data_IF_355928994490
#
_entry.id   IF_355928994490
#
_cell.length_a   1.000
_cell.length_b   1.000
_cell.length_c   1.000
_cell.angle_alpha   90.00
_cell.angle_beta   90.00
_cell.angle_gamma   90.00
#
_symmetry.space_group_name_H-M   'P 1'
#
loop_
_entity.id
_entity.type
_entity.pdbx_description
1 polymer ?
#
# COMPACT_ATOMS: atom_id res chain seq x y z
N UNK A 1 -2.16 -20.20 2.10
CA UNK A 1 -1.44 -19.31 2.45
C UNK A 1 -0.75 -19.36 3.65
N UNK A 2 -2.07 -19.70 4.46
CA UNK A 2 -2.27 -19.50 5.69
C UNK A 2 -0.36 -20.50 6.38
N UNK A 3 -0.47 -22.11 5.72
CA UNK A 3 0.76 -22.41 5.89
C UNK A 3 1.91 -22.01 6.00
N UNK A 4 2.42 -21.21 4.51
CA UNK A 4 3.17 -20.87 4.19
C UNK A 4 3.68 -19.52 4.93
N UNK A 5 2.96 -19.16 5.50
CA UNK A 5 3.01 -17.60 6.47
C UNK A 5 3.78 -18.48 8.13
N UNK A 6 2.85 -19.46 8.24
CA UNK A 6 3.49 -20.40 9.48
C UNK A 6 4.55 -20.97 9.16
N UNK A 7 5.14 -21.60 7.96
CA UNK A 7 6.59 -21.33 7.57
C UNK A 7 7.74 -20.56 8.07
N UNK A 8 7.31 -19.27 7.55
CA UNK A 8 7.77 -18.06 7.22
C UNK A 8 8.34 -17.89 9.18
N UNK A 9 6.72 -17.65 9.65
CA UNK A 9 7.36 -17.37 11.40
C UNK A 9 8.01 -18.44 12.14
N UNK A 10 8.38 -20.15 11.77
CA UNK A 10 8.80 -21.31 12.53
C UNK A 10 10.44 -20.81 11.96
N UNK A 11 10.71 -20.26 10.85
CA UNK A 11 12.49 -19.89 10.79
C UNK A 11 12.80 -18.88 11.12
N UNK A 12 11.86 -17.51 11.96
CA UNK A 12 12.47 -16.17 12.97
C UNK A 12 11.92 -16.30 13.92
N UNK A 13 10.48 -16.82 14.61
CA UNK A 13 10.37 -16.57 16.03
C UNK A 13 10.88 -18.04 16.54
N UNK A 14 10.44 -18.11 18.13
CA UNK A 14 10.30 -18.83 18.96
C UNK A 14 9.35 -19.67 18.83
N UNK A 15 9.59 -21.20 19.09
CA UNK A 15 9.71 -22.35 19.27
C UNK A 15 7.99 -22.79 19.35
N UNK A 16 8.43 -22.33 20.77
CA UNK A 16 7.04 -22.13 21.80
C UNK A 16 6.22 -21.37 21.31
N UNK A 17 6.39 -20.21 21.11
CA UNK A 17 5.31 -19.14 20.08
C UNK A 17 4.72 -19.92 18.70
N UNK A 18 5.35 -20.67 17.98
CA UNK A 18 5.03 -21.49 16.98
C UNK A 18 4.01 -22.31 17.19
N UNK A 19 4.74 -23.22 18.15
CA UNK A 19 3.78 -24.50 18.55
C UNK A 19 2.18 -23.73 18.97
N UNK A 20 2.75 -22.81 20.14
CA UNK A 20 1.09 -22.56 20.76
C UNK A 20 0.26 -22.32 19.73
N UNK A 21 1.10 -21.27 18.42
CA UNK A 21 -0.13 -20.93 17.32
C UNK A 21 -0.50 -22.01 16.26
N UNK A 22 0.14 -23.21 16.22
CA UNK A 22 -0.26 -24.24 15.76
C UNK A 22 -1.46 -25.01 16.59
N UNK A 23 -1.47 -25.09 17.87
CA UNK A 23 -2.44 -25.77 18.76
C UNK A 23 -3.38 -25.06 18.63
N UNK A 24 -3.30 -23.71 18.98
CA UNK A 24 -4.69 -22.64 18.69
C UNK A 24 -5.48 -22.80 17.84
N UNK A 25 -5.19 -23.04 16.51
CA UNK A 25 -5.61 -23.28 14.91
C UNK A 25 -6.15 -24.55 15.56
N UNK A 26 -5.73 -25.52 16.04
CA UNK A 26 -6.15 -27.14 15.95
C UNK A 26 -6.81 -27.09 16.78
N UNK A 27 -7.19 -26.47 17.99
CA UNK A 27 -8.04 -26.24 19.14
C UNK A 27 -9.37 -25.43 18.46
N UNK A 28 -9.35 -24.47 17.24
CA UNK A 28 -9.96 -23.57 16.88
C UNK A 28 -11.20 -24.59 15.60
N UNK A 29 -10.36 -25.40 15.44
CA UNK A 29 -10.61 -26.24 14.48
C UNK A 29 -11.44 -26.94 14.68
N UNK A 30 -11.09 -28.19 15.59
CA UNK A 30 -11.93 -29.17 16.43
C UNK A 30 -13.61 -28.58 16.87
N UNK A 31 -13.29 -27.49 17.34
CA UNK A 31 -15.00 -26.83 17.33
C UNK A 31 -14.44 -25.30 17.66
N UNK A 32 -15.23 -24.59 16.55
CA UNK A 32 -15.11 -22.99 16.30
C UNK A 32 -15.77 -22.22 17.55
N UNK A 33 -15.22 -21.15 18.27
CA UNK A 33 -15.81 -20.20 19.20
C UNK A 33 -15.34 -19.31 19.04
N UNK A 34 -16.18 -18.18 19.41
CA UNK A 34 -15.94 -16.25 18.68
C UNK A 34 -14.78 -16.48 20.30
N UNK A 35 -14.93 -17.03 21.06
CA UNK A 35 -14.75 -15.86 22.51
C UNK A 35 -13.14 -16.77 22.65
N UNK A 36 -13.17 -17.94 22.73
CA UNK A 36 -11.52 -18.71 22.13
C UNK A 36 -10.70 -17.56 21.46
N UNK A 37 -10.90 -17.35 19.91
CA UNK A 37 -10.46 -17.21 18.36
C UNK A 37 -9.97 -15.65 19.05
N UNK A 38 -10.98 -14.72 20.16
CA UNK A 38 -10.64 -13.07 20.44
C UNK A 38 -9.67 -12.86 21.24
N UNK A 39 -9.58 -14.80 22.31
CA UNK A 39 -8.28 -14.25 23.01
C UNK A 39 -6.95 -14.78 22.90
N UNK A 40 -7.50 -15.33 21.35
CA UNK A 40 -6.12 -15.92 20.99
C UNK A 40 -5.79 -14.43 20.10
N UNK A 41 -6.41 -13.93 19.22
CA UNK A 41 -6.17 -12.97 18.73
C UNK A 41 -5.08 -11.84 19.01
N UNK A 42 -5.88 -11.30 20.25
CA UNK A 42 -5.20 -10.36 21.10
C UNK A 42 -3.99 -10.98 22.62
N UNK A 43 -4.14 -12.45 22.70
CA UNK A 43 -3.10 -13.08 23.25
C UNK A 43 -1.66 -13.67 22.05
N UNK A 44 -1.58 -13.21 20.85
CA UNK A 44 -0.47 -13.11 19.87
C UNK A 44 0.66 -12.10 20.90
N UNK A 45 0.30 -10.72 21.85
CA UNK A 45 1.03 -10.30 22.13
C UNK A 45 1.40 -10.32 23.17
N UNK A 46 1.88 -11.62 23.77
CA UNK A 46 2.35 -12.06 24.51
C UNK A 46 3.13 -12.85 24.88
N UNK A 47 3.12 -14.03 23.09
CA UNK A 47 4.01 -14.84 22.22
C UNK A 47 4.93 -14.07 21.42
N UNK A 48 4.56 -13.51 20.41
CA UNK A 48 5.32 -13.03 19.35
C UNK A 48 5.80 -11.72 19.69
N UNK A 49 7.28 -11.51 19.00
CA UNK A 49 7.60 -9.99 18.98
C UNK A 49 7.01 -8.95 18.29
N UNK A 50 6.87 -7.90 18.99
CA UNK A 50 6.64 -6.66 18.10
C UNK A 50 7.36 -6.15 17.12
N UNK A 51 7.94 -6.05 16.57
CA UNK A 51 9.72 -5.27 15.84
C UNK A 51 10.34 -6.41 15.53
N UNK A 52 10.30 -7.69 15.82
CA UNK A 52 11.03 -8.83 15.03
C UNK A 52 10.58 -9.60 13.70
N UNK A 53 11.19 -8.99 12.50
CA UNK A 53 10.77 -9.63 11.45
C UNK A 53 10.90 -10.80 10.96
N UNK A 54 9.81 -10.85 10.19
CA UNK A 54 9.69 -12.30 9.95
C UNK A 54 10.50 -12.87 8.45
N UNK A 55 11.25 -14.00 8.35
CA UNK A 55 12.27 -13.97 7.21
C UNK A 55 11.39 -14.78 6.44
N UNK A 56 11.78 -13.86 5.28
CA UNK A 56 10.71 -14.16 3.54
C UNK A 56 11.81 -14.26 3.12
N UNK A 57 11.47 -14.29 1.37
CA UNK A 57 12.30 -13.98 0.15
C UNK A 57 11.52 -12.40 -0.10
N UNK A 58 12.38 -11.48 -0.66
CA UNK A 58 13.04 -10.36 -0.85
C UNK A 58 11.12 -10.21 -1.72
N UNK A 59 10.81 -11.12 -2.52
CA UNK A 59 9.24 -11.03 -3.65
C UNK A 59 7.97 -11.92 -2.52
N UNK A 60 8.26 -12.11 -1.21
CA UNK A 60 7.48 -12.75 -0.49
C UNK A 60 6.20 -11.50 -0.16
N UNK A 61 4.79 -11.48 -0.25
CA UNK A 61 3.72 -10.78 -0.22
C UNK A 61 3.30 -10.42 1.45
N UNK A 62 4.78 -11.13 2.54
CA UNK A 62 5.00 -10.68 3.65
C UNK A 62 6.57 -10.07 3.98
N UNK A 63 6.83 -9.49 2.52
CA UNK A 63 8.42 -8.89 2.82
C UNK A 63 8.14 -7.67 4.11
N UNK A 64 8.99 -7.37 4.87
CA UNK A 64 9.23 -6.67 5.85
C UNK A 64 8.10 -6.76 6.81
N UNK A 65 7.34 -8.10 7.10
CA UNK A 65 6.39 -8.07 8.39
C UNK A 65 7.25 -8.28 9.32
N UNK A 66 6.92 -7.90 10.85
CA UNK A 66 7.06 -8.26 11.95
C UNK A 66 6.02 -9.76 11.99
N UNK A 67 6.87 -10.40 13.11
CA UNK A 67 6.00 -11.63 13.70
C UNK A 67 4.54 -11.50 14.13
N UNK A 68 4.15 -10.77 14.77
CA UNK A 68 3.19 -10.15 15.51
C UNK A 68 2.22 -9.88 14.36
N UNK A 69 2.05 -9.12 13.41
CA UNK A 69 1.26 -8.95 12.35
C UNK A 69 1.08 -10.30 11.35
N UNK A 70 1.87 -10.77 11.24
CA UNK A 70 1.94 -12.62 10.14
C UNK A 70 1.07 -13.26 11.14
N UNK A 71 1.34 -13.33 12.47
CA UNK A 71 1.05 -14.25 13.09
C UNK A 71 -0.76 -13.87 13.25
N UNK A 72 -1.28 -12.99 13.61
CA UNK A 72 -2.48 -12.19 13.46
C UNK A 72 -2.96 -12.68 11.80
N UNK A 73 -2.47 -12.50 11.31
CA UNK A 73 -3.15 -12.78 10.40
C UNK A 73 -2.93 -14.39 9.75
N UNK A 74 -1.90 -14.76 10.00
CA UNK A 74 -2.26 -16.59 9.95
C UNK A 74 -3.64 -17.21 10.74
N UNK A 75 -4.31 -16.80 12.25
CA UNK A 75 -5.38 -16.78 12.80
C UNK A 75 -6.78 -15.99 11.94
N UNK A 76 -6.29 -15.33 10.70
CA UNK A 76 -7.53 -14.49 10.20
C UNK A 76 -7.70 -15.43 9.05
N UNK A 77 -6.57 -15.85 8.53
CA UNK A 77 -6.25 -16.48 7.31
C UNK A 77 -7.46 -18.03 7.84
N UNK A 78 -7.24 -18.75 8.94
CA UNK A 78 -8.38 -19.53 9.52
C UNK A 78 -9.53 -18.96 9.64
N UNK A 79 -9.82 -18.20 10.55
CA UNK A 79 -11.56 -16.96 10.45
C UNK A 79 -11.59 -17.46 9.02
N UNK A 80 -10.95 -17.00 7.89
CA UNK A 80 -11.53 -16.91 6.56
C UNK A 80 -12.14 -18.60 5.83
N UNK A 81 -11.86 -19.51 6.81
CA UNK A 81 -12.07 -20.93 6.19
C UNK A 81 -13.39 -20.92 6.86
N UNK A 82 -13.98 -20.62 7.80
CA UNK A 82 -15.45 -20.52 8.60
C UNK A 82 -16.46 -19.63 7.93
N UNK A 83 -17.71 -20.67 8.04
CA UNK A 83 -19.10 -20.00 7.30
C UNK A 83 -19.09 -18.39 7.01
N UNK A 84 -19.54 -18.15 6.06
CA UNK A 84 -19.52 -16.41 5.87
C UNK A 84 -20.07 -15.91 6.76
N UNK A 85 -20.94 -15.99 7.91
CA UNK A 85 -21.90 -15.45 8.66
C UNK A 85 -20.80 -15.22 10.18
N UNK A 86 -20.29 -16.69 10.57
CA UNK A 86 -19.64 -16.52 11.76
C UNK A 86 -18.53 -16.02 11.18
N UNK A 87 -17.65 -16.13 9.95
CA UNK A 87 -16.51 -15.00 9.40
C UNK A 87 -16.81 -13.90 9.79
N UNK A 88 -18.12 -12.95 9.26
CA UNK A 88 -18.24 -11.55 9.11
C UNK A 88 -18.56 -11.24 10.58
N UNK A 89 -19.19 -11.96 11.76
CA UNK A 89 -19.57 -11.34 12.87
C UNK A 89 -18.20 -11.06 13.48
N UNK A 90 -17.14 -12.21 13.37
CA UNK A 90 -15.85 -12.53 14.14
C UNK A 90 -15.27 -11.72 13.28
N UNK A 91 -14.75 -11.10 12.28
CA UNK A 91 -13.87 -9.93 11.84
C UNK A 91 -14.58 -8.81 12.18
N UNK A 92 -15.52 -8.34 11.92
CA UNK A 92 -16.02 -7.20 12.41
C UNK A 92 -16.62 -6.75 14.13
N UNK A 93 -16.48 -8.16 14.87
CA UNK A 93 -16.12 -7.89 16.36
C UNK A 93 -15.13 -7.42 16.51
N UNK A 94 -13.91 -8.20 16.04
CA UNK A 94 -12.55 -7.64 16.17
C UNK A 94 -12.38 -6.52 15.42
N UNK A 95 -12.39 -6.10 14.49
CA UNK A 95 -12.09 -5.17 14.06
C UNK A 95 -12.65 -3.80 14.93
N UNK A 96 -13.77 -3.72 15.50
CA UNK A 96 -14.50 -2.51 16.55
C UNK A 96 -13.88 -2.54 17.36
N UNK A 97 -12.82 -3.31 18.19
CA UNK A 97 -12.48 -3.37 19.27
C UNK A 97 -10.82 -3.48 19.04
N UNK A 98 -10.08 -3.59 18.04
CA UNK A 98 -9.14 -3.50 17.55
C UNK A 98 -8.59 -2.52 17.99
N UNK A 99 -7.14 -2.80 18.57
CA UNK A 99 -6.23 -1.70 18.71
C UNK A 99 -5.33 -1.37 17.29
N UNK A 100 -4.21 -0.36 17.38
CA UNK A 100 -3.59 0.01 15.70
C UNK A 100 -3.04 -1.02 15.42
N UNK A 101 -2.58 -1.90 16.09
CA UNK A 101 -1.86 -3.40 15.20
C UNK A 101 -2.79 -4.36 15.02
N UNK A 102 -3.62 -4.44 15.77
CA UNK A 102 -4.80 -5.59 15.19
C UNK A 102 -5.47 -5.21 13.97
N UNK A 103 -5.73 -3.55 14.03
CA UNK A 103 -6.62 -3.30 12.97
C UNK A 103 -5.10 -3.47 11.74
N UNK A 104 -3.99 -2.69 11.80
CA UNK A 104 -2.71 -3.41 10.85
C UNK A 104 -3.27 -4.58 10.50
N UNK A 105 -2.79 -5.84 11.01
CA UNK A 105 -3.45 -7.01 10.98
C UNK A 105 -4.50 -7.11 10.07
N UNK A 106 -5.98 -6.85 10.69
CA UNK A 106 -6.70 -7.12 9.89
C UNK A 106 -6.70 -6.56 8.56
N UNK A 107 -6.38 -5.26 8.03
CA UNK A 107 -6.65 -4.45 7.03
C UNK A 107 -5.24 -4.93 6.01
N UNK A 108 -4.17 -5.95 6.59
CA UNK A 108 -3.31 -6.76 5.56
C UNK A 108 -3.36 -7.60 5.17
N UNK A 109 -4.50 -8.19 5.93
CA UNK A 109 -4.93 -9.98 5.15
C UNK A 109 -5.96 -9.55 4.48
N UNK A 110 -6.78 -8.62 3.88
CA UNK A 110 -7.58 -8.20 3.13
C UNK A 110 -8.01 -8.82 1.61
N UNK A 111 -6.36 -9.12 1.25
CA UNK A 111 -6.39 -9.73 -0.06
C UNK A 111 -6.67 -11.25 0.01
N UNK A 112 -6.67 -11.78 0.82
CA UNK A 112 -6.85 -13.02 0.81
C UNK A 112 -8.44 -13.49 1.64
N UNK A 113 -9.09 -12.56 2.25
CA UNK A 113 -10.03 -12.65 3.36
C UNK A 113 -11.13 -13.22 2.38
N UNK A 114 -12.13 -14.19 2.19
CA UNK A 114 -13.44 -14.27 1.69
C UNK A 114 -14.28 -12.76 1.62
N UNK A 115 -15.28 -12.96 0.93
CA UNK A 115 -16.41 -12.11 0.84
C UNK A 115 -16.01 -10.90 1.04
N UNK A 116 -14.86 -10.86 -0.11
CA UNK A 116 -13.93 -9.17 0.13
C UNK A 116 -15.48 -8.10 0.32
N UNK A 117 -16.40 -8.14 -0.88
CA UNK A 117 -17.07 -6.92 -1.02
C UNK A 117 -17.64 -6.68 0.29
N UNK A 118 -17.96 -7.36 0.92
CA UNK A 118 -18.44 -6.75 2.39
C UNK A 118 -17.23 -6.25 2.82
N UNK A 119 -15.94 -6.03 2.92
CA UNK A 119 -15.10 -5.81 3.11
C UNK A 119 -14.85 -4.23 2.78
N UNK A 120 -15.02 -3.81 1.72
CA UNK A 120 -14.61 -2.78 1.21
C UNK A 120 -15.44 -1.13 2.02
N UNK A 121 -16.19 -1.12 2.65
CA UNK A 121 -16.42 -0.18 3.30
C UNK A 121 -15.71 0.08 5.01
N UNK A 122 -15.27 -1.03 5.24
CA UNK A 122 -14.15 -0.97 6.48
C UNK A 122 -12.72 -0.31 6.00
N UNK A 123 -12.25 -0.92 4.79
CA UNK A 123 -11.37 -0.17 4.28
C UNK A 123 -10.88 1.03 3.90
N UNK A 124 -12.36 1.62 3.28
CA UNK A 124 -11.99 2.76 3.05
C UNK A 124 -12.86 3.76 4.11
N UNK A 125 -13.50 3.26 5.33
CA UNK A 125 -13.65 3.85 6.91
C UNK A 125 -11.67 3.74 7.32
N UNK A 126 -11.20 2.64 7.26
CA UNK A 126 -9.67 2.63 7.76
C UNK A 126 -8.62 3.77 7.29
N UNK A 127 -9.18 4.35 5.99
CA UNK A 127 -8.24 5.11 5.39
C UNK A 127 -8.86 6.72 5.45
N UNK A 128 -9.49 6.93 6.41
CA UNK A 128 -10.24 8.14 6.97
C UNK A 128 -9.97 8.33 7.94
N UNK A 129 -9.27 7.64 8.63
CA UNK A 129 -8.37 8.08 9.99
C UNK A 129 -7.25 8.53 9.93
N UNK A 130 -6.61 9.43 10.79
CA UNK A 130 -4.93 10.21 10.70
C UNK A 130 -3.62 8.65 10.82
N UNK A 131 -3.91 8.02 10.98
CA UNK A 131 -3.04 6.57 11.48
C UNK A 131 -2.68 6.47 10.19
N UNK A 132 -1.33 6.71 9.95
CA UNK A 132 -0.31 6.31 9.26
C UNK A 132 -0.18 4.84 8.40
N UNK A 133 -0.35 4.25 9.62
CA UNK A 133 0.19 2.75 9.99
C UNK A 133 -1.11 1.54 9.46
N UNK A 134 -2.18 2.46 9.46
CA UNK A 134 -3.77 1.49 8.93
C UNK A 134 -4.03 1.88 7.83
N UNK A 135 -3.40 3.60 7.12
CA UNK A 135 -3.72 4.12 6.13
C UNK A 135 -2.41 2.57 4.96
N UNK A 136 -1.23 2.77 5.61
CA UNK A 136 -0.47 2.30 4.90
C UNK A 136 -0.86 0.79 4.64
N UNK A 137 -1.24 -0.18 5.57
CA UNK A 137 -1.72 -1.47 5.93
C UNK A 137 -2.55 -1.63 4.63
N UNK A 138 -3.32 -0.72 4.14
CA UNK A 138 -4.68 -0.39 3.16
C UNK A 138 -4.06 -0.74 1.74
N UNK A 139 -3.26 0.74 1.49
CA UNK A 139 -3.03 1.07 0.50
C UNK A 139 -1.26 0.46 0.16
N UNK A 140 -0.44 0.10 0.54
CA UNK A 140 0.99 -0.03 0.72
C UNK A 140 1.11 -1.72 0.50
N UNK A 141 1.48 -2.18 -0.66
CA UNK A 141 1.94 -3.54 -0.75
C UNK A 141 0.76 -4.54 -0.95
N UNK A 142 -0.71 -4.19 -0.98
CA UNK A 142 -2.12 -4.12 -0.86
C UNK A 142 -3.01 -3.96 -2.05
N UNK A 143 -2.80 -5.61 -2.82
CA UNK A 143 -3.58 -5.44 -4.14
C UNK A 143 -5.35 -5.03 -3.79
N UNK A 144 -5.51 -5.61 -2.28
CA UNK A 144 -6.77 -5.09 -1.78
C UNK A 144 -7.86 -3.55 -3.02
N UNK A 145 -7.08 -2.61 -2.76
CA UNK A 145 -7.66 -1.68 -3.19
C UNK A 145 -7.75 -1.23 -4.58
N UNK A 146 -7.20 -1.89 -5.10
CA UNK A 146 -6.75 -1.85 -6.95
C UNK A 146 -8.07 -2.89 -7.37
N UNK A 147 -8.82 -3.77 -6.64
CA UNK A 147 -9.37 -4.50 -7.54
C UNK A 147 -10.89 -4.57 -6.61
N UNK A 148 -10.91 -3.81 -5.23
CA UNK A 148 -12.19 -3.58 -4.90
C UNK A 148 -12.87 -2.08 -4.60
N UNK A 149 -11.90 -1.21 -4.87
CA UNK A 149 -12.64 0.33 -4.67
C UNK A 149 -13.30 0.78 -5.92
N UNK A 150 -13.89 1.72 -5.48
CA UNK A 150 -14.79 2.80 -6.56
C UNK A 150 -13.42 3.56 -6.87
N UNK A 151 -13.64 4.23 -8.58
CA UNK A 151 -13.50 5.24 -8.35
C UNK A 151 -13.10 6.65 -7.71
N UNK A 152 -13.96 6.46 -6.96
CA UNK A 152 -14.02 7.93 -5.86
C UNK A 152 -13.31 7.54 -4.48
N UNK A 153 -13.31 6.38 -4.47
CA UNK A 153 -12.10 5.44 -2.94
C UNK A 153 -10.92 5.52 -3.53
N UNK A 154 -10.47 5.13 -4.59
CA UNK A 154 -9.41 5.12 -4.88
C UNK A 154 -8.66 6.72 -5.56
N UNK A 155 -9.25 7.36 -5.58
CA UNK A 155 -9.54 8.80 -5.85
C UNK A 155 -8.66 9.69 -4.30
N UNK A 156 -9.73 9.83 -3.86
CA UNK A 156 -9.54 9.38 -2.15
C UNK A 156 -8.50 9.01 -1.81
N UNK A 157 -7.93 7.74 -1.98
CA UNK A 157 -7.00 7.36 -1.09
C UNK A 157 -5.71 7.50 -1.58
N UNK A 158 -5.40 7.50 -2.87
CA UNK A 158 -4.47 8.72 -3.53
C UNK A 158 -3.96 9.95 -3.60
N UNK A 159 -4.84 10.55 -3.56
CA UNK A 159 -4.46 12.24 -2.81
C UNK A 159 -4.24 12.35 -1.70
N UNK A 160 -5.11 11.29 -1.10
CA UNK A 160 -4.50 10.83 0.80
C UNK A 160 -3.39 10.70 0.70
N UNK A 161 -2.56 9.99 -0.12
CA UNK A 161 -1.41 9.49 -0.46
C UNK A 161 -0.38 10.26 -0.84
N UNK A 162 -0.68 10.82 -1.71
CA UNK A 162 0.09 12.25 -2.05
C UNK A 162 0.49 13.01 -1.20
N UNK A 163 -0.79 13.90 -0.05
CA UNK A 163 -0.77 14.59 0.44
C UNK A 163 -0.24 13.89 1.82
N UNK A 164 -0.05 12.93 2.01
CA UNK A 164 1.19 12.25 3.61
C UNK A 164 2.24 11.92 3.05
N UNK A 165 3.09 11.97 1.90
CA UNK A 165 4.43 11.50 1.23
C UNK A 165 4.16 10.58 1.11
N UNK A 166 3.21 9.15 1.17
CA UNK A 166 3.55 7.72 1.22
C UNK A 166 4.23 7.28 -0.13
N UNK A 167 4.92 6.54 -0.50
CA UNK A 167 5.55 6.12 -1.08
C UNK A 167 4.25 5.27 -2.51
N UNK A 168 4.05 6.18 -3.52
CA UNK A 168 3.37 5.87 -4.46
C UNK A 168 3.61 4.02 -5.00
N UNK A 169 4.48 4.54 -5.68
CA UNK A 169 5.45 2.96 -6.62
C UNK A 169 5.06 1.50 -5.46
N UNK A 170 4.68 1.77 -4.34
CA UNK A 170 4.03 0.56 -3.80
C UNK A 170 2.63 0.11 -3.45
N UNK A 171 1.57 1.23 -4.24
CA UNK A 171 0.69 1.20 -4.22
C UNK A 171 0.60 0.13 -5.69
N UNK A 172 -0.47 -0.91 -5.66
CA UNK A 172 -0.36 -1.80 -6.58
C UNK A 172 -1.59 -1.12 -7.53
N UNK A 173 -1.61 -1.78 -8.85
CA UNK A 173 -2.05 -0.94 -9.73
C UNK A 173 -2.86 0.66 -10.16
N UNK A 174 -1.63 1.54 -9.70
CA UNK A 174 -1.87 3.27 -10.02
C UNK A 174 -1.41 3.33 -11.62
N UNK A 175 -0.95 2.56 -12.82
CA UNK A 175 -0.87 2.40 -14.04
C UNK A 175 -2.44 1.95 -15.25
N UNK A 176 -3.27 0.82 -13.69
CA UNK A 176 -4.07 0.63 -14.41
C UNK A 176 -5.53 1.08 -13.90
N UNK A 177 -5.37 2.15 -13.27
CA UNK A 177 -6.67 2.57 -12.29
C UNK A 177 -6.47 4.17 -12.72
N UNK A 178 -5.71 5.14 -13.45
CA UNK A 178 -5.54 5.85 -13.66
C UNK A 178 -7.01 6.78 -14.62
N UNK A 179 -7.67 7.49 -13.99
CA UNK A 179 -9.24 8.29 -14.85
C UNK A 179 -8.20 9.50 -14.75
N UNK A 180 -9.57 10.14 -15.52
CA UNK A 180 -9.09 11.96 -15.59
C UNK A 180 -10.10 12.71 -14.02
N UNK A 181 -11.17 12.07 -13.61
CA UNK A 181 -10.84 13.18 -11.75
C UNK A 181 -9.59 12.73 -11.33
N UNK A 182 -9.08 11.75 -11.07
CA UNK A 182 -7.73 11.65 -10.30
C UNK A 182 -6.82 12.58 -11.18
N UNK A 183 -6.29 12.99 -12.59
CA UNK A 183 -5.82 13.73 -13.23
C UNK A 183 -6.06 15.21 -12.90
N UNK A 184 -6.96 15.53 -13.26
CA UNK A 184 -7.76 16.92 -12.84
C UNK A 184 -7.88 16.99 -11.27
N UNK A 185 -7.60 16.32 -10.27
CA UNK A 185 -7.72 16.49 -9.08
C UNK A 185 -5.86 16.79 -8.36
N UNK A 186 -5.05 15.61 -9.50
CA UNK A 186 -3.65 16.10 -8.86
C UNK A 186 -3.36 17.10 -9.63
N UNK A 187 -3.44 17.84 -10.30
CA UNK A 187 -3.31 19.18 -10.82
C UNK A 187 -3.70 20.04 -10.23
N UNK A 188 -4.90 20.09 -9.86
CA UNK A 188 -5.48 21.07 -8.48
C UNK A 188 -4.59 20.89 -7.06
N UNK A 189 -4.32 20.09 -6.68
CA UNK A 189 -3.31 19.43 -5.70
C UNK A 189 -1.93 20.46 -5.91
N UNK A 190 -1.23 20.15 -7.24
CA UNK A 190 0.08 20.86 -7.41
C UNK A 190 -0.28 22.38 -7.54
N UNK A 191 -1.23 23.16 -7.85
CA UNK A 191 -1.41 23.96 -8.07
C UNK A 191 -1.52 24.69 -6.41
N UNK A 192 -2.20 24.44 -5.69
CA UNK A 192 -2.39 24.94 -4.31
C UNK A 192 -1.31 24.37 -3.15
N UNK A 193 -0.11 23.52 -3.89
CA UNK A 193 1.00 23.54 -3.69
C UNK A 193 1.90 24.71 -3.93
N UNK A 194 2.09 25.14 -5.32
CA UNK A 194 2.78 25.82 -5.67
C UNK A 194 2.47 27.10 -5.16
N UNK A 195 1.30 27.54 -4.83
CA UNK A 195 0.41 28.99 -4.47
C UNK A 195 1.50 28.91 -3.08
N UNK A 196 1.50 28.07 -2.79
CA UNK A 196 2.11 28.01 -1.03
C UNK A 196 3.91 27.87 -0.66
N UNK A 197 4.08 28.16 -2.38
CA UNK A 197 5.68 27.64 -2.87
C UNK A 197 6.45 26.46 -1.91
N UNK A 198 5.27 25.54 -1.97
CA UNK A 198 5.63 24.07 -1.63
C UNK A 198 5.07 23.07 -2.76
N UNK A 199 6.19 22.07 -2.67
CA UNK A 199 6.26 20.86 -3.80
C UNK A 199 4.99 19.80 -4.01
N UNK A 200 4.69 19.06 -5.08
CA UNK A 200 4.15 17.99 -5.07
C UNK A 200 5.06 16.70 -5.51
N UNK A 201 4.91 15.16 -4.81
CA UNK A 201 5.88 14.47 -4.70
C UNK A 201 5.80 14.25 -6.69
N UNK A 202 6.66 14.29 -6.95
CA UNK A 202 7.07 13.32 -8.20
C UNK A 202 6.33 12.44 -8.84
N UNK A 203 6.12 11.53 -8.01
CA UNK A 203 5.49 10.42 -8.45
C UNK A 203 3.86 10.24 -8.51
N UNK A 204 3.39 11.51 -8.21
CA UNK A 204 2.08 12.21 -8.07
C UNK A 204 1.64 12.29 -9.83
N UNK A 205 2.19 12.50 -10.77
CA UNK A 205 2.46 12.56 -11.99
C UNK A 205 1.91 11.02 -12.84
N UNK A 206 2.42 10.34 -12.24
CA UNK A 206 2.37 8.88 -12.53
C UNK A 206 0.46 8.70 -13.30
N UNK A 207 -0.49 9.34 -12.03
CA UNK A 207 -1.91 9.27 -12.30
C UNK A 207 -2.37 10.06 -13.79
N UNK A 208 -1.43 11.02 -14.03
CA UNK A 208 -1.74 12.02 -15.11
C UNK A 208 -1.56 11.82 -16.11
N UNK A 209 -0.29 10.45 -16.64
CA UNK A 209 -0.31 10.39 -17.83
C UNK A 209 -1.33 8.98 -18.48
N UNK A 210 -1.85 9.41 -20.03
CA UNK A 210 -3.00 9.46 -20.28
C UNK A 210 -4.41 10.28 -20.77
N UNK A 211 -4.29 10.61 -19.63
CA UNK A 211 -5.56 11.95 -19.48
C UNK A 211 -5.13 13.67 -19.82
N UNK A 212 -3.86 13.70 -20.42
CA UNK A 212 -2.99 14.72 -20.49
C UNK A 212 -4.55 16.08 -21.60
N UNK A 213 -4.57 17.23 -20.74
CA UNK A 213 -5.37 17.83 -21.59
C UNK A 213 -4.08 19.08 -21.57
N UNK A 214 -4.35 20.69 -22.09
CA UNK A 214 -3.48 21.70 -22.11
C UNK A 214 -3.46 21.59 -20.98
N UNK A 215 -4.28 22.12 -19.75
CA UNK A 215 -3.61 22.22 -18.31
C UNK A 215 -2.42 21.71 -18.00
N UNK A 216 -2.59 20.21 -18.06
CA UNK A 216 -1.81 18.98 -17.45
C UNK A 216 -0.54 19.04 -18.67
N UNK A 217 -0.88 19.24 -19.43
CA UNK A 217 0.43 19.60 -20.36
C UNK A 217 1.36 21.05 -20.00
N UNK A 218 0.28 21.96 -19.62
CA UNK A 218 1.62 23.10 -18.75
C UNK A 218 2.25 22.81 -17.69
N UNK A 219 1.56 21.62 -16.58
CA UNK A 219 1.55 21.51 -15.59
C UNK A 219 2.98 20.36 -15.99
N UNK A 220 2.83 19.64 -16.85
CA UNK A 220 4.45 18.73 -16.99
C UNK A 220 5.74 19.40 -17.36
N UNK A 221 5.06 20.89 -18.32
CA UNK A 221 6.46 21.42 -18.55
C UNK A 221 7.03 22.26 -17.86
N UNK A 222 5.97 22.95 -16.71
CA UNK A 222 7.04 23.46 -15.34
C UNK A 222 7.56 22.38 -14.54
N UNK A 223 7.21 21.20 -14.28
CA UNK A 223 7.81 20.23 -13.75
C UNK A 223 8.98 19.95 -14.17
N UNK A 224 8.93 19.79 -15.75
CA UNK A 224 10.24 19.53 -16.31
C UNK A 224 11.26 20.70 -16.55
N UNK A 225 11.08 21.91 -16.13
CA UNK A 225 11.40 23.25 -15.65
C UNK A 225 12.52 23.26 -14.05
N UNK A 226 12.07 22.13 -13.33
CA UNK A 226 12.38 22.03 -12.34
C UNK A 226 13.45 21.95 -11.66
N UNK A 227 14.76 22.37 -11.00
CA UNK A 227 15.86 22.13 -10.54
C UNK A 227 15.95 21.03 -9.88
N UNK A 228 14.69 20.37 -9.60
CA UNK A 228 14.76 18.88 -8.71
C UNK A 228 14.87 17.50 -9.64
N UNK A 229 16.33 16.46 -9.86
CA UNK A 229 16.59 15.58 -10.40
C UNK A 229 15.07 14.61 -10.67
N UNK A 230 14.24 14.59 -9.61
CA UNK A 230 13.18 13.68 -9.53
C UNK A 230 11.95 13.70 -10.40
N UNK A 231 12.00 15.67 -10.26
CA UNK A 231 10.86 16.24 -11.29
C UNK A 231 11.08 15.93 -12.33
N UNK A 232 12.57 15.84 -13.25
CA UNK A 232 12.65 15.53 -14.26
C UNK A 232 12.80 14.33 -15.16
N UNK A 233 12.91 13.19 -13.77
CA UNK A 233 12.75 11.70 -14.29
C UNK A 233 11.30 11.45 -13.98
N UNK A 234 10.46 12.44 -13.05
CA UNK A 234 8.95 12.10 -13.55
C UNK A 234 8.06 13.04 -14.84
N UNK A 235 8.58 13.37 -15.15
CA UNK A 235 8.02 14.53 -16.21
C UNK A 235 8.71 13.76 -17.45
N UNK A 236 9.44 13.15 -17.68
CA UNK A 236 10.20 12.04 -18.81
C UNK A 236 9.51 10.87 -18.80
N UNK A 237 9.01 10.36 -17.42
CA UNK A 237 8.47 9.25 -17.30
C UNK A 237 6.77 9.32 -18.19
N UNK A 238 6.22 10.53 -18.26
CA UNK A 238 4.90 11.22 -18.55
C UNK A 238 5.10 11.56 -19.68
N UNK A 239 6.30 11.51 -20.36
CA UNK A 239 6.33 12.16 -21.50
C UNK A 239 6.66 11.43 -22.60
N UNK A 240 7.61 9.67 -21.99
CA UNK A 240 7.58 9.09 -22.37
C UNK A 240 6.17 7.73 -22.96
N UNK A 241 4.78 8.50 -22.05
CA UNK A 241 4.12 7.51 -22.03
C UNK A 241 2.85 8.16 -22.75
N UNK A 242 3.15 9.60 -23.37
CA UNK A 242 2.08 10.38 -23.75
C UNK A 242 1.92 10.72 -25.12
N UNK A 243 2.86 10.22 -25.80
CA UNK A 243 3.20 10.32 -27.05
C UNK A 243 3.73 11.86 -28.11
N UNK A 244 2.76 12.44 -28.69
CA UNK A 244 3.24 13.61 -29.66
C UNK A 244 3.03 15.07 -28.44
N UNK A 245 1.68 14.80 -27.58
CA UNK A 245 1.71 15.85 -26.93
C UNK A 245 2.54 16.93 -26.01
N UNK A 246 3.38 16.20 -25.60
CA UNK A 246 4.53 16.74 -25.14
C UNK A 246 6.16 16.39 -26.41
N UNK A 247 5.56 16.72 -27.28
CA UNK A 247 6.83 16.83 -27.97
C UNK A 247 8.16 17.72 -27.86
N UNK A 248 7.77 19.01 -27.71
CA UNK A 248 8.77 19.93 -27.13
C UNK A 248 9.69 19.83 -26.25
N UNK A 249 9.27 18.95 -25.45
CA UNK A 249 10.05 18.30 -23.98
C UNK A 249 11.03 17.08 -24.52
N UNK A 250 11.26 16.70 -25.37
CA UNK A 250 12.13 15.78 -25.97
C UNK A 250 13.82 15.74 -26.23
N UNK A 251 13.67 17.19 -26.29
CA UNK A 251 15.37 17.98 -26.76
C UNK A 251 15.13 17.86 -25.24
N UNK A 252 14.83 18.44 -24.07
CA UNK A 252 15.27 18.50 -22.77
C UNK A 252 15.28 17.49 -22.19
N UNK A 253 14.73 16.90 -22.24
CA UNK A 253 14.65 15.44 -21.42
C UNK A 253 15.42 14.50 -22.05
N UNK A 254 16.25 14.65 -23.17
CA UNK A 254 16.83 13.51 -24.25
C UNK A 254 17.84 12.20 -23.07
N UNK A 255 18.45 12.78 -21.99
CA UNK A 255 19.33 12.31 -21.20
C UNK A 255 18.11 11.27 -20.46
N UNK A 256 17.30 11.43 -19.34
CA UNK A 256 16.39 10.71 -18.74
C UNK A 256 15.19 10.04 -19.73
N UNK A 257 14.80 10.37 -21.13
CA UNK A 257 14.18 9.40 -22.01
C UNK A 257 15.33 8.16 -22.34
N UNK A 258 16.51 8.41 -22.59
CA UNK A 258 17.45 7.37 -22.73
C UNK A 258 17.78 6.37 -21.55
N UNK A 259 17.52 6.98 -20.26
CA UNK A 259 17.65 5.70 -19.22
C UNK A 259 15.47 5.00 -18.77
N UNK A 260 14.91 5.84 -19.83
CA UNK A 260 13.56 4.99 -19.91
C UNK A 260 14.01 4.05 -21.29
N UNK A 261 14.01 4.46 -21.94
CA UNK A 261 14.68 3.29 -23.50
C UNK A 261 15.34 2.11 -22.82
N UNK A 262 16.33 2.33 -21.74
CA UNK A 262 17.26 1.00 -21.59
C UNK A 262 16.41 0.26 -20.18
N UNK A 263 15.39 0.95 -19.66
CA UNK A 263 14.58 0.62 -18.56
C UNK A 263 15.64 0.53 -17.32
N UNK A 264 16.23 1.68 -17.36
CA UNK A 264 17.12 2.04 -16.05
C UNK A 264 16.03 3.39 -14.99
N UNK A 265 15.40 3.64 -15.52
CA UNK A 265 14.23 4.84 -15.07
C UNK A 265 12.66 4.37 -15.55
N UNK A 266 12.05 4.10 -14.16
CA UNK A 266 10.58 3.66 -14.33
C UNK A 266 10.41 4.42 -13.07
N UNK A 267 8.41 4.32 -12.89
CA UNK A 267 7.65 4.82 -12.23
C UNK A 267 8.02 3.73 -10.90
N UNK A 268 8.98 2.53 -10.54
CA UNK A 268 9.33 1.94 -9.62
C UNK A 268 10.82 2.25 -9.21
N UNK A 269 11.67 2.47 -9.90
CA UNK A 269 12.91 2.96 -9.38
C UNK A 269 13.33 4.36 -9.11
N UNK A 270 12.16 5.11 -9.76
CA UNK A 270 12.03 6.78 -9.24
C UNK A 270 11.22 6.74 -7.57
N UNK A 271 10.23 5.52 -7.41
CA UNK A 271 9.30 5.47 -5.87
C UNK A 271 11.22 5.06 -5.41
N UNK A 272 11.68 3.99 -5.51
CA UNK A 272 12.47 3.40 -4.57
C UNK A 272 13.91 3.87 -4.02
N UNK A 273 13.96 5.29 -5.56
CA UNK A 273 15.36 6.20 -4.64
C UNK A 273 14.56 7.26 -4.00
N UNK A 274 13.92 7.34 -4.52
CA UNK A 274 13.26 8.24 -3.25
C UNK A 274 12.97 8.11 -1.97
N UNK A 275 12.31 6.82 -1.54
CA UNK A 275 12.22 6.44 -0.18
C UNK A 275 13.15 5.88 0.63
N UNK A 276 14.46 5.44 -0.40
CA UNK A 276 15.61 5.52 0.31
C UNK A 276 16.67 7.18 0.69
N UNK A 277 15.96 8.22 0.01
CA UNK A 277 16.54 9.22 0.35
C UNK A 277 15.71 9.80 1.65
N UNK A 278 14.23 9.46 1.52
CA UNK A 278 13.53 9.70 3.11
C UNK A 278 14.26 8.98 4.32
N UNK A 279 14.18 7.99 3.79
CA UNK A 279 14.80 7.33 5.04
C UNK A 279 16.34 7.25 5.26
N UNK A 280 17.05 8.00 4.84
CA UNK A 280 18.79 8.53 4.50
C UNK A 280 18.73 9.83 5.80
N UNK A 281 17.80 10.66 4.97
CA UNK A 281 17.34 12.44 5.58
C UNK A 281 16.80 12.16 7.23
N UNK A 282 15.97 10.75 7.32
CA UNK A 282 15.47 10.41 8.88
C UNK A 282 16.62 10.15 9.58
N UNK A 283 17.23 9.78 9.42
CA UNK A 283 18.63 8.99 10.23
C UNK A 283 19.80 10.40 10.46
N UNK A 284 19.92 11.09 9.87
CA UNK A 284 20.88 12.06 10.01
C UNK A 284 20.11 13.11 10.68
#
# INVERSE_FOLDING_TARGET
MREKLIESLAESADRDAVSWLRNTISNLSATFEKRPFYYSFSGVSRRFDKSAKIKGADDSPFNGWDEYRAARVALLLFLGEQEKTIFLETFFSVLNTADIREQIALFSALQWMPHQDELIEAAVDGLRTNIVDIFDAIALDNPFPQMHFTDEAWNQMMLKAIFMTRPLHRIHGVAKRKNQPLAEAISDLAHERWAADRVITPEAWRSVAGYLDKRHSDDIRKVAGSENPNDHAAASLVVSESGESLIDLQKSLAKELALIDSGNLTWNSLGQSMEEQLVHESLT
#
